data_IF_853757835167
#
_entry.id   IF_853757835167
#
_cell.length_a   1.000
_cell.length_b   1.000
_cell.length_c   1.000
_cell.angle_alpha   90.00
_cell.angle_beta   90.00
_cell.angle_gamma   90.00
#
_symmetry.space_group_name_H-M   'P 1'
#
loop_
_entity.id
_entity.type
_entity.pdbx_description
1 polymer ?
#
# COMPACT_ATOMS: atom_id res chain seq x y z
N UNK A 1 -7.27 -2.09 -19.90
CA UNK A 1 -7.40 -0.63 -18.92
C UNK A 1 -7.00 -1.53 -17.66
N UNK A 2 -6.77 -3.06 -17.40
CA UNK A 2 -6.32 -3.42 -15.95
C UNK A 2 -5.12 -2.82 -15.36
N UNK A 3 -4.15 -2.91 -16.69
CA UNK A 3 -2.76 -2.18 -16.11
C UNK A 3 -2.45 -1.15 -15.32
N UNK A 4 -4.03 -0.05 -16.64
CA UNK A 4 -3.43 1.45 -15.68
C UNK A 4 -3.99 1.20 -14.38
N UNK A 5 -4.82 0.26 -13.88
CA UNK A 5 -5.69 0.62 -12.63
C UNK A 5 -4.66 -0.10 -11.75
N UNK A 6 -3.69 -1.06 -12.40
CA UNK A 6 -2.84 -1.81 -11.07
C UNK A 6 -1.91 -0.67 -10.98
N UNK A 7 -1.75 -0.30 -11.90
CA UNK A 7 -0.29 0.61 -11.97
C UNK A 7 -0.70 2.34 -10.96
N UNK A 8 -1.71 2.50 -11.12
CA UNK A 8 -2.22 3.58 -10.12
C UNK A 8 -2.43 2.84 -8.83
N UNK A 9 -2.76 1.80 -8.46
CA UNK A 9 -3.01 1.33 -7.17
C UNK A 9 -1.95 0.97 -6.40
N UNK A 10 -0.51 0.80 -7.43
CA UNK A 10 0.51 0.63 -6.97
C UNK A 10 1.06 2.29 -6.31
N UNK A 11 0.76 2.31 -7.21
CA UNK A 11 1.32 4.62 -6.95
C UNK A 11 0.61 4.64 -5.54
N UNK A 12 -0.12 4.57 -5.63
CA UNK A 12 -1.09 4.71 -4.18
C UNK A 12 -0.60 4.02 -2.97
N UNK A 13 -0.81 2.59 -3.17
CA UNK A 13 -0.08 1.97 -2.06
C UNK A 13 0.95 1.93 -1.57
N UNK A 14 1.97 2.47 -2.33
CA UNK A 14 3.43 2.81 -1.88
C UNK A 14 3.60 4.23 -1.43
N UNK A 15 2.51 5.47 -1.74
CA UNK A 15 2.15 6.40 -1.31
C UNK A 15 1.86 6.56 0.39
N UNK A 16 0.76 5.33 0.65
CA UNK A 16 -0.24 5.34 1.55
C UNK A 16 0.87 4.42 2.93
N UNK A 17 0.87 3.48 2.21
CA UNK A 17 2.15 3.06 3.46
C UNK A 17 3.40 3.66 3.42
N UNK A 18 4.55 4.75 2.93
CA UNK A 18 5.13 5.33 2.82
C UNK A 18 4.61 6.29 3.91
N UNK A 19 3.71 7.20 3.61
CA UNK A 19 2.89 8.35 4.23
C UNK A 19 2.66 7.74 5.96
N UNK A 20 1.93 6.56 6.20
CA UNK A 20 1.69 5.87 7.07
C UNK A 20 2.90 5.50 8.01
N UNK A 21 4.02 4.94 7.32
CA UNK A 21 4.85 4.31 8.17
C UNK A 21 5.87 6.01 8.44
N UNK A 22 6.15 6.51 7.73
CA UNK A 22 6.80 8.30 8.55
C UNK A 22 5.38 8.78 10.00
N UNK A 23 4.23 8.49 9.63
CA UNK A 23 3.50 8.91 10.65
C UNK A 23 3.66 7.84 11.82
N UNK A 24 3.48 6.54 11.70
CA UNK A 24 3.87 5.59 12.88
C UNK A 24 5.11 6.38 13.33
N UNK A 25 6.61 6.64 12.84
CA UNK A 25 7.85 7.14 13.52
C UNK A 25 7.65 7.89 14.01
N UNK A 26 6.63 8.81 14.63
CA UNK A 26 6.78 9.96 14.58
C UNK A 26 5.54 10.34 15.52
N UNK A 27 4.27 9.09 15.80
CA UNK A 27 3.87 8.68 16.85
C UNK A 27 4.03 7.92 17.88
N UNK A 28 3.76 8.18 19.47
CA UNK A 28 3.83 7.24 20.69
C UNK A 28 3.21 6.16 20.35
N UNK A 29 4.05 5.41 20.48
CA UNK A 29 3.46 3.65 20.62
C UNK A 29 2.71 3.50 21.73
N UNK A 30 1.47 2.80 21.71
CA UNK A 30 0.51 2.41 22.70
C UNK A 30 -0.66 3.52 22.46
N UNK A 31 -0.94 4.63 21.68
CA UNK A 31 -2.12 5.22 21.11
C UNK A 31 -2.85 4.51 19.72
N UNK A 32 -4.09 5.55 19.74
CA UNK A 32 -5.09 4.68 18.78
C UNK A 32 -4.18 5.17 17.53
N UNK A 33 -3.92 6.33 17.71
CA UNK A 33 -3.02 6.62 16.12
C UNK A 33 -1.94 5.99 15.75
N UNK A 34 -0.87 5.44 16.66
CA UNK A 34 -0.24 4.75 16.37
C UNK A 34 -0.53 3.14 15.98
N UNK A 35 -1.99 2.55 16.74
CA UNK A 35 -2.12 1.71 15.89
C UNK A 35 -3.00 1.56 14.79
N UNK A 36 -3.90 2.48 14.16
CA UNK A 36 -4.48 3.22 13.14
C UNK A 36 -3.23 3.23 11.89
N UNK A 37 -2.44 3.66 12.25
CA UNK A 37 -1.26 4.37 11.51
C UNK A 37 -0.66 2.85 10.82
N UNK A 38 0.00 1.84 11.86
CA UNK A 38 0.30 0.49 11.81
C UNK A 38 -0.26 -0.43 10.59
N UNK A 39 -2.05 -0.12 11.02
CA UNK A 39 -2.76 -0.56 9.95
C UNK A 39 -2.90 -0.09 8.60
N UNK A 40 -2.61 1.02 8.64
CA UNK A 40 -2.58 1.64 7.36
C UNK A 40 -1.28 1.19 7.03
N UNK A 41 -0.15 1.19 7.51
CA UNK A 41 0.98 0.75 6.73
C UNK A 41 0.50 -0.45 6.13
N UNK A 42 0.00 -1.73 7.31
CA UNK A 42 -0.36 -2.82 6.40
C UNK A 42 -1.45 -3.28 5.57
N UNK A 43 -2.83 -1.92 5.17
CA UNK A 43 -3.11 -1.83 4.25
C UNK A 43 -2.77 -1.11 2.58
N UNK A 44 -1.46 -0.18 2.96
CA UNK A 44 -0.80 0.36 1.97
C UNK A 44 0.08 -1.22 1.32
N UNK A 45 0.65 -1.73 2.08
CA UNK A 45 1.65 -3.14 1.59
C UNK A 45 0.55 -4.36 1.31
N UNK A 46 -0.89 -4.26 1.50
CA UNK A 46 -1.78 -5.27 0.64
C UNK A 46 -2.04 -4.93 -1.06
N UNK A 47 -2.19 -3.37 -0.67
CA UNK A 47 -2.45 -2.85 -2.19
C UNK A 47 -1.77 -3.26 -3.21
N UNK A 48 0.17 -2.97 -2.17
CA UNK A 48 1.05 -3.06 -3.32
C UNK A 48 0.67 -4.49 -3.99
N UNK A 49 0.75 -5.52 -3.27
CA UNK A 49 0.92 -6.87 -3.43
C UNK A 49 -0.26 -7.30 -4.35
N UNK A 50 -1.37 -6.79 -4.31
CA UNK A 50 -2.29 -7.06 -5.12
C UNK A 50 -2.57 -6.24 -6.73
N UNK A 51 -1.35 -5.11 -6.75
CA UNK A 51 -1.74 -4.24 -7.90
C UNK A 51 -0.50 -5.13 -8.50
N UNK A 52 0.63 -6.17 -8.05
CA UNK A 52 2.12 -6.26 -8.28
C UNK A 52 1.36 -7.56 -9.02
N UNK A 53 0.29 -8.70 -8.11
CA UNK A 53 -0.10 -9.35 -8.46
C UNK A 53 -0.77 -9.35 -10.31
N UNK A 54 -1.50 -8.43 -9.75
CA UNK A 54 -2.29 -7.96 -11.37
C UNK A 54 -1.23 -7.93 -12.31
N UNK A 55 -0.25 -6.97 -11.75
CA UNK A 55 0.51 -6.67 -13.23
C UNK A 55 1.26 -7.87 -13.74
N UNK A 56 1.20 -8.63 -12.96
CA UNK A 56 2.20 -9.82 -12.93
C UNK A 56 1.46 -10.80 -13.83
N UNK A 57 0.44 -10.74 -13.83
CA UNK A 57 -0.85 -11.72 -14.76
C UNK A 57 -1.04 -11.03 -15.87
N UNK A 58 -0.79 -9.62 -16.22
CA UNK A 58 -1.14 -9.07 -16.97
C UNK A 58 -0.23 -9.32 -18.14
N UNK A 59 1.21 -9.26 -17.40
CA UNK A 59 2.41 -9.85 -18.18
C UNK A 59 2.43 -11.15 -18.58
N UNK A 60 2.16 -11.83 -18.46
CA UNK A 60 2.04 -13.66 -18.52
C UNK A 60 0.44 -13.72 -19.28
N UNK A 61 -0.47 -13.19 -19.53
CA UNK A 61 -1.22 -13.22 -20.22
C UNK A 61 -1.01 -12.26 -21.90
N UNK A 62 -0.27 -11.76 -21.81
CA UNK A 62 0.02 -11.03 -23.24
C UNK A 62 1.45 -11.27 -23.52
#
# INVERSE_FOLDING_TARGET
MVGLIARLGLGFGVFLALSAALLLLFTPSGTAESAVSALTVGLGLLLILISISALYIERKRR
#
